data_IF_393372931919
#
_entry.id   IF_393372931919
#
_cell.length_a   1.000
_cell.length_b   1.000
_cell.length_c   1.000
_cell.angle_alpha   90.00
_cell.angle_beta   90.00
_cell.angle_gamma   90.00
#
_symmetry.space_group_name_H-M   'P 1'
#
loop_
_entity.id
_entity.type
_entity.pdbx_description
1 polymer ?
#
# COMPACT_ATOMS: atom_id res chain seq x y z
N UNK A 1 -64.32 31.87 -80.42
CA UNK A 1 -64.85 31.44 -79.52
C UNK A 1 -64.63 29.79 -79.16
N UNK A 2 -63.01 29.59 -79.50
CA UNK A 2 -63.09 27.86 -79.38
C UNK A 2 -61.71 27.79 -79.48
N UNK A 3 -61.54 25.98 -77.97
CA UNK A 3 -60.39 25.63 -78.13
C UNK A 3 -59.56 26.10 -77.33
N UNK A 4 -59.75 25.27 -75.57
CA UNK A 4 -58.47 24.88 -74.91
C UNK A 4 -59.03 24.45 -73.47
N UNK A 5 -59.40 23.13 -73.88
CA UNK A 5 -60.49 22.26 -72.96
C UNK A 5 -59.58 20.99 -72.72
N UNK A 6 -58.16 20.64 -73.40
CA UNK A 6 -57.93 19.58 -73.50
C UNK A 6 -56.65 19.04 -73.07
N UNK A 7 -55.88 20.08 -72.44
CA UNK A 7 -54.78 19.97 -71.97
C UNK A 7 -54.26 19.77 -70.65
N UNK A 8 -55.46 19.41 -69.46
CA UNK A 8 -54.70 19.46 -68.32
C UNK A 8 -55.11 17.81 -67.86
N UNK A 9 -55.87 17.07 -68.15
CA UNK A 9 -56.30 15.60 -67.64
C UNK A 9 -55.00 14.65 -67.81
N UNK A 10 -54.17 15.15 -69.24
CA UNK A 10 -52.82 14.16 -69.40
C UNK A 10 -52.42 14.11 -68.06
N UNK A 11 -51.63 15.32 -67.64
CA UNK A 11 -50.43 15.55 -66.75
C UNK A 11 -50.67 14.98 -65.66
N UNK A 12 -51.83 15.13 -64.90
CA UNK A 12 -52.38 14.44 -63.75
C UNK A 12 -52.08 12.87 -63.68
N UNK A 13 -52.57 11.91 -65.14
CA UNK A 13 -52.65 10.47 -64.63
C UNK A 13 -51.62 10.13 -65.10
N UNK A 14 -50.35 10.75 -66.03
CA UNK A 14 -48.98 10.50 -65.82
C UNK A 14 -48.28 10.90 -64.51
N UNK A 15 -48.35 11.23 -63.76
CA UNK A 15 -48.08 11.89 -62.62
C UNK A 15 -48.43 10.46 -61.37
N UNK A 16 -50.00 9.86 -61.54
CA UNK A 16 -50.30 9.00 -60.63
C UNK A 16 -49.19 7.53 -61.20
N UNK A 17 -49.48 7.64 -62.30
CA UNK A 17 -48.68 6.65 -62.90
C UNK A 17 -46.92 5.90 -62.50
N UNK A 18 -46.12 7.22 -62.62
CA UNK A 18 -45.11 7.39 -62.18
C UNK A 18 -45.05 6.72 -60.83
N UNK A 19 -45.50 7.74 -59.79
CA UNK A 19 -46.12 7.66 -58.55
C UNK A 19 -45.97 6.39 -58.42
N UNK A 20 -46.29 5.97 -58.63
CA UNK A 20 -46.76 4.04 -58.43
C UNK A 20 -45.87 3.35 -59.22
N UNK A 21 -45.47 3.42 -59.96
CA UNK A 21 -43.78 2.74 -60.34
C UNK A 21 -43.14 3.07 -59.32
N UNK A 22 -42.69 4.04 -59.20
CA UNK A 22 -41.55 4.35 -58.31
C UNK A 22 -41.53 4.35 -56.27
N UNK A 23 -42.98 3.59 -56.23
CA UNK A 23 -43.44 3.59 -54.90
C UNK A 23 -42.99 2.29 -54.96
N UNK A 24 -43.58 1.03 -56.30
CA UNK A 24 -43.10 -0.20 -56.37
C UNK A 24 -41.31 -0.61 -56.27
N UNK A 25 -40.77 0.04 -57.57
CA UNK A 25 -39.48 -0.05 -57.59
C UNK A 25 -39.02 0.31 -56.38
N UNK A 26 -39.22 1.01 -55.39
CA UNK A 26 -38.39 1.76 -54.11
C UNK A 26 -38.94 0.37 -52.60
N UNK A 27 -40.09 -0.30 -52.93
CA UNK A 27 -40.07 -1.48 -52.27
C UNK A 27 -39.96 -2.55 -52.35
N UNK A 28 -39.57 -3.02 -53.97
CA UNK A 28 -38.80 -3.87 -54.34
C UNK A 28 -37.59 -3.68 -54.04
N UNK A 29 -36.97 -2.44 -54.25
CA UNK A 29 -35.23 -2.36 -53.96
C UNK A 29 -35.28 -2.54 -52.09
N UNK A 30 -36.16 -1.96 -51.52
CA UNK A 30 -35.77 -2.40 -50.17
C UNK A 30 -36.52 -3.65 -49.88
N UNK A 31 -37.07 -4.21 -50.10
CA UNK A 31 -37.30 -6.10 -50.32
C UNK A 31 -36.36 -7.30 -50.61
N UNK A 32 -35.57 -6.82 -51.87
CA UNK A 32 -34.84 -7.87 -52.61
C UNK A 32 -33.47 -7.21 -52.31
N UNK A 33 -32.76 -5.81 -52.51
CA UNK A 33 -31.40 -5.62 -53.13
C UNK A 33 -30.69 -4.89 -51.91
N UNK A 34 -32.02 -4.38 -51.12
CA UNK A 34 -31.18 -3.56 -50.06
C UNK A 34 -31.19 -4.28 -48.49
N UNK A 35 -30.17 -5.61 -48.53
CA UNK A 35 -30.10 -5.37 -46.92
C UNK A 35 -29.72 -4.87 -46.39
N UNK A 36 -29.79 -3.86 -45.30
CA UNK A 36 -28.79 -2.96 -44.44
C UNK A 36 -27.83 -4.18 -43.68
N UNK A 37 -26.25 -3.61 -43.98
CA UNK A 37 -25.61 -4.01 -43.26
C UNK A 37 -25.43 -4.69 -41.57
N UNK A 38 -25.49 -5.04 -41.51
CA UNK A 38 -25.73 -6.15 -39.77
C UNK A 38 -24.88 -4.76 -39.25
N UNK A 39 -25.42 -3.82 -38.11
CA UNK A 39 -25.25 -2.99 -37.18
C UNK A 39 -23.90 -3.93 -36.77
N UNK A 40 -22.68 -3.33 -37.04
CA UNK A 40 -21.19 -3.80 -36.80
C UNK A 40 -21.60 -3.80 -35.22
N UNK A 41 -20.70 -4.47 -34.43
CA UNK A 41 -20.80 -4.59 -32.98
C UNK A 41 -21.06 -3.05 -32.47
N UNK A 42 -22.28 -2.67 -32.32
CA UNK A 42 -21.71 -1.21 -31.16
C UNK A 42 -20.60 -0.93 -30.31
N UNK A 43 -19.82 -0.25 -30.93
CA UNK A 43 -19.06 0.28 -30.66
C UNK A 43 -19.02 0.68 -29.14
N UNK A 44 -18.96 -0.23 -27.73
CA UNK A 44 -19.14 -0.42 -26.73
C UNK A 44 -18.84 0.96 -26.22
N UNK A 45 -19.91 1.68 -26.36
CA UNK A 45 -19.82 3.10 -25.43
C UNK A 45 -18.82 3.11 -24.63
N UNK A 46 -17.44 3.42 -24.33
CA UNK A 46 -16.85 3.28 -23.02
C UNK A 46 -17.46 3.54 -22.24
N UNK A 47 -17.74 2.88 -21.50
CA UNK A 47 -18.22 2.68 -20.54
C UNK A 47 -17.50 3.87 -19.30
N UNK A 48 -17.28 4.80 -19.28
CA UNK A 48 -16.55 6.13 -18.36
C UNK A 48 -16.44 5.36 -16.71
N UNK A 49 -15.32 4.36 -17.00
CA UNK A 49 -14.90 2.95 -15.94
C UNK A 49 -15.29 3.99 -14.90
N UNK A 50 -16.20 4.51 -13.73
CA UNK A 50 -16.36 4.68 -12.72
C UNK A 50 -14.94 4.98 -11.85
N UNK A 51 -13.97 5.84 -12.20
CA UNK A 51 -12.53 5.09 -11.83
C UNK A 51 -12.77 5.91 -9.73
N UNK A 52 -12.83 4.23 -9.20
CA UNK A 52 -12.74 4.45 -7.67
C UNK A 52 -11.44 5.45 -7.74
N UNK A 53 -11.85 6.42 -6.72
CA UNK A 53 -11.07 7.33 -6.63
C UNK A 53 -9.79 6.56 -5.13
N UNK A 54 -9.14 7.14 -4.83
CA UNK A 54 -8.16 7.07 -3.56
C UNK A 54 -8.22 8.26 -2.76
N UNK A 55 -9.43 8.88 -1.67
CA UNK A 55 -9.45 9.71 -1.06
C UNK A 55 -8.96 10.18 0.17
N UNK A 56 -7.97 11.73 0.39
CA UNK A 56 -7.56 11.40 1.41
C UNK A 56 -8.31 12.04 2.50
N UNK A 57 -8.68 11.25 3.78
CA UNK A 57 -9.66 11.77 4.92
C UNK A 57 -9.30 12.33 6.10
N UNK A 58 -7.74 12.11 5.78
CA UNK A 58 -7.06 12.58 7.58
C UNK A 58 -5.60 13.20 6.95
N UNK A 59 -4.97 13.63 7.84
CA UNK A 59 -3.52 14.13 7.31
C UNK A 59 -3.15 15.04 8.81
N UNK A 60 -1.84 14.39 8.99
CA UNK A 60 -1.05 14.83 10.50
C UNK A 60 0.46 15.26 10.34
N UNK A 61 0.99 15.99 10.64
CA UNK A 61 2.24 16.27 10.69
C UNK A 61 3.19 16.34 8.96
N UNK A 62 3.75 16.30 8.45
CA UNK A 62 4.87 15.98 7.35
C UNK A 62 4.26 15.38 6.50
N UNK A 63 3.19 15.52 5.47
CA UNK A 63 2.85 14.74 4.32
C UNK A 63 2.65 15.18 3.54
N UNK A 64 3.75 14.64 1.82
CA UNK A 64 3.45 15.74 1.55
C UNK A 64 2.91 14.55 -0.22
N UNK A 65 2.29 15.03 -1.04
CA UNK A 65 2.31 14.11 -2.30
C UNK A 65 2.73 14.57 -3.15
N UNK A 66 3.62 13.81 -4.43
CA UNK A 66 4.45 13.33 -4.93
C UNK A 66 3.88 13.15 -6.50
N UNK A 67 3.78 13.83 -7.32
CA UNK A 67 2.73 13.37 -8.79
C UNK A 67 3.87 13.12 -9.76
N UNK A 68 3.44 12.14 -10.44
CA UNK A 68 4.17 11.76 -11.98
C UNK A 68 4.77 12.21 -12.21
N UNK A 69 4.60 13.56 -12.39
CA UNK A 69 5.70 14.63 -12.69
C UNK A 69 6.55 14.88 -12.71
N UNK A 70 6.67 14.78 -10.91
CA UNK A 70 8.28 15.38 -10.15
C UNK A 70 7.43 16.23 -9.06
N UNK A 71 6.50 16.78 -9.35
CA UNK A 71 5.81 17.65 -8.68
C UNK A 71 5.85 17.70 -7.20
N UNK A 72 6.09 18.06 -6.34
CA UNK A 72 5.92 17.95 -5.03
C UNK A 72 5.02 18.97 -4.18
N UNK A 73 3.64 18.57 -3.63
CA UNK A 73 2.84 19.43 -3.32
C UNK A 73 2.55 19.07 -1.28
N UNK A 74 1.91 19.99 -0.68
CA UNK A 74 1.44 19.55 0.83
C UNK A 74 0.41 18.64 0.12
N UNK A 75 -0.04 17.31 1.13
CA UNK A 75 -1.34 16.46 1.21
C UNK A 75 -2.56 17.36 2.25
N UNK A 76 -3.57 17.50 1.58
CA UNK A 76 -4.75 17.93 2.14
C UNK A 76 -5.77 16.66 2.03
N UNK A 77 -6.56 17.17 3.23
CA UNK A 77 -7.70 16.03 3.26
C UNK A 77 -8.85 16.42 2.12
N UNK A 78 -9.89 15.81 1.64
CA UNK A 78 -10.64 15.63 0.54
C UNK A 78 -9.89 15.54 -0.68
N UNK A 79 -8.37 15.62 -1.06
CA UNK A 79 -7.80 15.44 -1.86
C UNK A 79 -7.81 14.19 -2.88
N UNK A 80 -7.78 14.13 -3.78
CA UNK A 80 -8.26 12.62 -4.50
C UNK A 80 -6.62 12.13 -5.06
N UNK A 81 -6.77 11.19 -5.20
CA UNK A 81 -4.85 10.55 -5.66
C UNK A 81 -5.58 9.72 -6.66
N UNK A 82 -4.74 9.93 -7.90
CA UNK A 82 -4.83 9.37 -9.16
C UNK A 82 -3.97 8.14 -9.10
N UNK A 83 -3.96 7.55 -10.32
CA UNK A 83 -3.07 6.39 -10.57
C UNK A 83 -1.50 6.80 -10.81
N UNK A 84 -0.54 6.57 -10.58
CA UNK A 84 1.08 6.69 -10.08
C UNK A 84 0.74 7.98 -9.16
N UNK A 85 0.14 8.52 -8.70
CA UNK A 85 0.35 9.58 -7.60
C UNK A 85 0.96 8.85 -6.15
N UNK A 86 2.05 9.36 -5.41
CA UNK A 86 2.71 9.19 -4.74
C UNK A 86 2.56 9.69 -3.27
N UNK A 87 1.90 9.33 -2.09
CA UNK A 87 1.97 9.79 -1.07
C UNK A 87 3.36 9.62 -0.03
N UNK A 88 3.96 10.62 0.54
CA UNK A 88 5.53 10.09 1.14
C UNK A 88 5.13 11.03 2.66
N UNK A 89 5.09 10.33 3.81
CA UNK A 89 5.13 10.76 5.42
C UNK A 89 6.29 11.27 5.46
N UNK A 90 6.76 12.01 6.30
CA UNK A 90 7.68 12.32 7.07
C UNK A 90 7.74 12.64 8.49
N UNK A 91 8.88 12.82 9.18
CA UNK A 91 8.60 12.74 10.57
C UNK A 91 7.08 13.27 11.45
N UNK A 92 6.39 12.70 12.39
CA UNK A 92 5.40 12.76 12.49
C UNK A 92 3.91 12.96 11.67
N UNK A 93 4.67 12.39 10.37
CA UNK A 93 3.18 12.60 9.77
C UNK A 93 2.88 11.37 9.64
N UNK A 94 1.29 11.51 9.47
CA UNK A 94 0.52 10.42 9.14
C UNK A 94 -0.76 10.61 8.55
N UNK A 95 -1.04 9.78 7.36
CA UNK A 95 -2.65 10.45 6.43
C UNK A 95 -3.89 8.39 6.66
N UNK A 96 -4.49 8.86 6.85
CA UNK A 96 -5.56 7.97 6.66
C UNK A 96 -6.26 8.20 4.94
N UNK A 97 -6.51 7.02 4.57
CA UNK A 97 -6.73 6.98 2.92
C UNK A 97 -8.15 6.71 2.73
N UNK A 98 -9.39 6.93 2.15
CA UNK A 98 -10.17 6.09 1.93
C UNK A 98 -10.24 5.24 0.31
N UNK A 99 -10.67 4.70 -0.03
CA UNK A 99 -10.50 3.51 -0.94
C UNK A 99 -11.90 2.87 -1.00
N UNK A 100 -12.57 2.75 -2.28
CA UNK A 100 -13.73 2.06 -2.92
C UNK A 100 -15.14 2.23 -1.29
N UNK A 101 -15.16 3.50 -1.14
CA UNK A 101 -16.06 3.63 -0.08
C UNK A 101 -16.32 3.60 1.22
N UNK A 102 -15.48 2.61 1.30
CA UNK A 102 -15.99 1.97 2.86
C UNK A 102 -13.99 0.92 3.65
N UNK A 103 -13.68 1.21 2.52
CA UNK A 103 -11.95 0.57 3.07
C UNK A 103 -11.02 1.71 3.57
N UNK A 104 -10.16 1.44 4.38
CA UNK A 104 -9.48 2.72 4.91
C UNK A 104 -7.90 1.80 4.44
N UNK A 105 -6.78 2.87 4.45
CA UNK A 105 -5.67 2.62 4.53
C UNK A 105 -5.02 3.60 4.88
N UNK A 106 -4.50 3.22 6.50
CA UNK A 106 -3.66 4.46 7.16
C UNK A 106 -1.80 4.32 6.57
N UNK A 107 -1.67 5.48 6.36
CA UNK A 107 -0.36 5.34 6.03
C UNK A 107 0.96 6.29 7.28
N UNK A 108 1.20 5.39 7.68
CA UNK A 108 2.37 5.88 8.84
C UNK A 108 3.63 7.16 8.66
N UNK A 109 4.23 7.46 9.52
CA UNK A 109 5.18 7.79 9.36
C UNK A 109 6.73 7.09 8.83
N UNK A 110 7.06 7.82 8.05
CA UNK A 110 8.72 7.69 7.40
C UNK A 110 8.10 6.61 6.24
N UNK A 111 6.71 6.45 5.13
CA UNK A 111 6.11 5.97 4.37
C UNK A 111 5.96 6.69 3.07
N UNK A 112 6.34 5.74 2.39
CA UNK A 112 5.91 5.78 0.47
C UNK A 112 4.83 4.99 0.27
N UNK A 113 3.83 5.79 -0.61
CA UNK A 113 2.45 4.91 -0.93
C UNK A 113 2.31 5.50 -2.43
N UNK A 114 2.70 4.78 -3.11
CA UNK A 114 2.04 4.81 -5.01
C UNK A 114 0.43 4.67 -4.68
N UNK A 115 0.01 4.77 -5.79
CA UNK A 115 -1.18 4.48 -6.10
C UNK A 115 -0.74 3.65 -7.27
N UNK A 116 -1.13 2.59 -7.86
CA UNK A 116 -0.80 1.87 -8.83
C UNK A 116 -2.32 2.20 -10.14
N UNK A 117 -3.32 1.09 -9.59
CA UNK A 117 -4.44 1.42 -10.25
C UNK A 117 -5.45 1.22 -9.02
N UNK A 118 -6.73 1.74 -9.16
CA UNK A 118 -7.87 1.97 -8.61
C UNK A 118 -8.80 1.74 -9.58
N UNK A 119 -9.69 1.03 -9.70
CA UNK A 119 -10.51 -0.02 -10.32
C UNK A 119 -11.93 -0.37 -9.70
N UNK A 120 -12.86 -0.78 -10.31
CA UNK A 120 -14.20 -0.87 -9.71
C UNK A 120 -13.81 -3.13 -9.14
N UNK A 121 -12.81 -3.32 -9.82
CA UNK A 121 -12.00 -4.45 -9.60
C UNK A 121 -11.07 -5.16 -8.75
N UNK A 122 -9.90 -4.41 -8.73
CA UNK A 122 -8.77 -3.90 -8.39
C UNK A 122 -7.78 -2.44 -7.77
N UNK A 123 -7.92 -3.23 -6.51
CA UNK A 123 -6.95 -1.58 -6.10
C UNK A 123 -5.47 -2.12 -5.69
N UNK A 124 -4.68 -1.36 -6.19
CA UNK A 124 -3.38 -2.10 -6.35
C UNK A 124 -2.43 -0.76 -5.97
N UNK A 125 -1.86 -0.80 -5.34
CA UNK A 125 -0.50 0.14 -4.26
C UNK A 125 0.81 -0.72 -4.16
N UNK A 126 1.64 0.20 -4.45
CA UNK A 126 2.90 -0.51 -4.15
C UNK A 126 3.64 0.45 -2.86
N UNK A 127 3.99 0.00 -2.09
CA UNK A 127 4.96 0.13 -0.70
C UNK A 127 6.30 0.28 -0.87
N UNK A 128 6.81 1.58 -1.16
CA UNK A 128 7.94 1.31 -1.16
C UNK A 128 8.80 1.54 -0.08
N UNK A 129 8.28 2.07 1.01
CA UNK A 129 9.44 1.89 2.35
C UNK A 129 7.92 2.04 3.58
N UNK A 130 8.25 1.61 4.47
CA UNK A 130 7.56 2.49 5.75
C UNK A 130 6.27 1.07 6.09
N UNK A 131 5.52 1.88 6.38
CA UNK A 131 4.37 0.87 7.20
C UNK A 131 3.13 1.53 6.56
N UNK A 132 1.91 0.81 6.84
CA UNK A 132 0.37 0.66 6.47
C UNK A 132 -0.03 -0.20 7.26
N UNK A 133 -1.52 0.67 7.64
CA UNK A 133 -2.25 -0.48 8.21
C UNK A 133 -3.38 -0.59 7.02
N UNK A 134 -4.54 -1.62 7.29
CA UNK A 134 -5.25 -1.45 5.97
C UNK A 134 -6.71 -2.22 6.66
N UNK A 135 -8.04 -1.29 6.79
CA UNK A 135 -9.28 -2.11 7.06
C UNK A 135 -9.97 -2.61 5.31
N UNK A 136 -9.98 -3.26 5.54
CA UNK A 136 -10.11 -3.37 3.50
C UNK A 136 -11.94 -4.31 3.73
N UNK A 137 -12.50 -3.47 3.56
CA UNK A 137 -13.76 -4.61 3.40
C UNK A 137 -14.21 -4.79 2.31
N UNK A 138 -14.47 -6.37 2.83
CA UNK A 138 -15.01 -7.07 1.60
C UNK A 138 -16.48 -6.29 0.82
N UNK A 139 -16.78 -6.88 -0.52
CA UNK A 139 -17.24 -6.25 -1.48
C UNK A 139 -18.09 -7.59 -2.54
N UNK A 140 -17.88 -8.56 -2.00
CA UNK A 140 -17.32 -9.67 -2.98
C UNK A 140 -17.00 -10.09 -3.95
N UNK A 141 -15.96 -8.95 -4.29
CA UNK A 141 -15.59 -9.26 -6.21
C UNK A 141 -14.42 -8.65 -6.31
N UNK A 142 -13.91 -7.32 -5.32
CA UNK A 142 -12.84 -6.21 -5.07
C UNK A 142 -11.72 -7.25 -4.68
N UNK A 143 -10.85 -6.84 -5.30
CA UNK A 143 -8.86 -7.41 -4.96
C UNK A 143 -8.45 -5.96 -4.57
N UNK A 144 -7.82 -6.63 -3.29
CA UNK A 144 -6.87 -5.49 -3.24
C UNK A 144 -5.05 -6.15 -3.15
N UNK A 145 -4.43 -5.43 -3.71
CA UNK A 145 -3.00 -6.11 -3.85
C UNK A 145 -1.98 -4.55 -3.47
N UNK A 146 -1.16 -5.28 -2.75
CA UNK A 146 -0.07 -4.34 -2.54
C UNK A 146 1.58 -4.88 -2.84
N UNK A 147 1.97 -3.87 -3.27
CA UNK A 147 3.15 -4.61 -3.96
C UNK A 147 4.49 -4.10 -3.18
N UNK A 148 5.62 -4.80 -2.90
CA UNK A 148 7.08 -3.83 -2.78
C UNK A 148 7.25 -3.48 -4.34
N UNK A 149 8.29 -2.39 -3.35
CA UNK A 149 9.14 -1.54 -4.71
C UNK A 149 9.55 -1.91 -5.77
N UNK A 150 10.37 -3.43 -5.49
CA UNK A 150 10.42 -3.88 -6.95
C UNK A 150 9.26 -4.97 -7.02
N UNK A 151 8.45 -5.24 -6.82
CA UNK A 151 7.35 -5.89 -7.03
C UNK A 151 7.28 -7.22 -6.98
N UNK A 152 8.66 -8.04 -5.93
CA UNK A 152 8.99 -8.88 -5.66
C UNK A 152 8.00 -9.44 -4.72
N UNK A 153 7.65 -8.90 -3.87
CA UNK A 153 6.54 -9.39 -3.01
C UNK A 153 5.36 -8.61 -3.15
N UNK A 154 4.22 -9.52 -2.89
CA UNK A 154 2.72 -9.21 -3.37
C UNK A 154 2.00 -9.59 -2.17
N UNK A 155 1.20 -8.68 -1.62
CA UNK A 155 0.32 -8.85 -0.38
C UNK A 155 -1.43 -8.84 -1.32
N UNK A 156 -2.06 -9.84 -0.78
CA UNK A 156 -3.55 -9.78 -1.85
C UNK A 156 -4.77 -10.30 -0.92
N UNK A 157 -5.78 -9.64 -0.79
CA UNK A 157 -7.05 -9.93 -0.06
C UNK A 157 -8.00 -9.74 -0.87
N UNK A 158 -9.18 -10.18 -0.30
CA UNK A 158 -10.27 -9.82 -0.86
C UNK A 158 -11.54 -8.70 0.45
N UNK A 159 -10.56 -9.09 1.46
CA UNK A 159 -10.79 -8.53 2.87
C UNK A 159 -10.41 -8.81 4.15
N UNK A 160 -9.88 -7.74 4.79
CA UNK A 160 -8.55 -8.07 5.93
C UNK A 160 -8.72 -7.14 6.61
N UNK A 161 -8.30 -7.09 8.18
CA UNK A 161 -7.58 -6.24 8.67
C UNK A 161 -6.11 -6.77 9.00
N UNK A 162 -5.29 -5.77 8.36
CA UNK A 162 -3.77 -6.16 8.19
C UNK A 162 -2.76 -4.89 8.15
N UNK A 163 -1.49 -5.09 8.93
CA UNK A 163 -1.02 -4.07 8.41
C UNK A 163 0.78 -4.86 7.47
N UNK A 164 0.99 -3.92 6.45
CA UNK A 164 2.16 -4.24 5.81
C UNK A 164 3.48 -3.36 5.99
N UNK A 165 4.36 -3.74 6.35
CA UNK A 165 5.44 -3.26 6.64
C UNK A 165 6.83 -3.52 5.73
N UNK A 166 6.99 -2.49 5.19
CA UNK A 166 8.60 -2.57 3.83
C UNK A 166 9.70 -1.86 4.48
N UNK A 167 10.53 -2.45 4.63
CA UNK A 167 12.04 -1.79 5.06
C UNK A 167 12.82 -1.77 3.73
N UNK A 168 12.40 -1.95 2.69
CA UNK A 168 12.91 -1.57 1.72
C UNK A 168 14.13 -3.72 0.61
N UNK A 169 13.83 -4.17 2.06
CA UNK A 169 14.74 -5.56 1.78
C UNK A 169 14.56 -6.48 1.79
N UNK A 170 12.87 -6.08 2.92
CA UNK A 170 11.80 -7.39 3.13
C UNK A 170 10.49 -7.19 3.28
N UNK A 171 9.46 -7.76 3.20
CA UNK A 171 7.86 -7.21 3.62
C UNK A 171 7.46 -8.19 4.53
N UNK A 172 7.00 -7.40 5.42
CA UNK A 172 6.12 -8.33 7.02
C UNK A 172 4.94 -7.89 6.59
N UNK A 173 3.86 -9.17 6.43
CA UNK A 173 2.45 -8.79 6.53
C UNK A 173 2.33 -9.66 8.12
N UNK A 174 1.32 -8.89 8.89
CA UNK A 174 0.50 -8.81 10.08
C UNK A 174 -0.95 -9.08 9.47
N UNK A 175 -1.80 -10.15 9.99
CA UNK A 175 -3.50 -10.17 10.09
C UNK A 175 -3.96 -10.48 11.58
N UNK A 176 -4.41 -8.99 11.42
CA UNK A 176 -5.65 -8.88 12.60
C UNK A 176 -7.00 -10.07 12.31
N UNK A 177 -7.55 -9.24 10.95
CA UNK A 177 -8.57 -10.44 10.92
C UNK A 177 -8.81 -10.96 9.57
N UNK A 178 -9.49 -12.07 9.01
CA UNK A 178 -9.40 -12.36 7.78
C UNK A 178 -8.15 -12.98 7.30
N UNK A 179 -7.79 -12.64 6.01
CA UNK A 179 -6.50 -13.64 5.29
C UNK A 179 -6.35 -12.86 4.14
N UNK A 180 -4.76 -12.71 4.28
CA UNK A 180 -3.80 -11.98 3.07
C UNK A 180 -2.91 -13.39 2.37
N UNK A 181 -2.87 -13.53 1.19
CA UNK A 181 -1.59 -14.21 0.56
C UNK A 181 -0.94 -13.45 0.07
N UNK A 182 0.49 -13.43 0.81
CA UNK A 182 1.75 -13.13 0.48
C UNK A 182 2.19 -13.77 -0.33
N UNK A 183 2.17 -13.31 -1.55
CA UNK A 183 3.18 -14.07 -2.58
C UNK A 183 4.93 -13.50 -2.84
N UNK A 184 5.89 -14.78 -2.98
CA UNK A 184 7.06 -14.07 -3.42
C UNK A 184 7.82 -15.16 -3.96
N UNK A 185 8.73 -14.93 -5.08
CA UNK A 185 9.69 -16.01 -5.39
C UNK A 185 8.33 -17.55 -5.82
N UNK A 186 7.70 -17.04 -6.88
CA UNK A 186 6.53 -18.29 -7.09
C UNK A 186 5.94 -18.81 -5.69
N UNK A 187 6.28 -18.34 -4.83
CA UNK A 187 5.82 -19.61 -3.56
C UNK A 187 4.51 -18.35 -2.90
N UNK A 188 3.13 -18.88 -2.42
CA UNK A 188 2.41 -18.03 -1.97
C UNK A 188 2.48 -18.90 -0.64
N UNK A 189 2.14 -17.80 0.39
CA UNK A 189 1.85 -18.60 2.16
C UNK A 189 0.57 -17.53 2.25
N UNK A 190 -0.69 -18.18 2.83
CA UNK A 190 -1.79 -17.92 3.37
C UNK A 190 -1.49 -17.11 4.47
N UNK A 191 -2.01 -16.16 5.15
CA UNK A 191 -1.47 -15.30 6.39
C UNK A 191 -2.69 -15.13 6.80
N UNK A 192 -3.26 -15.59 8.25
CA UNK A 192 -4.42 -15.93 8.47
C UNK A 192 -4.65 -14.82 9.55
N UNK A 193 -5.81 -14.62 9.90
CA UNK A 193 -6.01 -13.35 11.46
C UNK A 193 -5.10 -14.25 12.75
N UNK A 194 -4.78 -13.72 13.40
CA UNK A 194 -3.59 -13.96 14.44
C UNK A 194 -2.07 -14.64 14.01
N UNK A 195 -1.97 -14.00 12.71
CA UNK A 195 -0.40 -14.93 12.11
C UNK A 195 0.20 -13.37 11.17
N UNK A 196 1.53 -13.77 11.12
CA UNK A 196 2.16 -12.85 10.47
C UNK A 196 3.01 -13.95 9.30
N UNK A 197 3.51 -13.14 8.18
CA UNK A 197 4.50 -14.10 7.79
C UNK A 197 5.43 -12.83 6.96
N UNK A 198 6.96 -13.27 6.55
CA UNK A 198 8.01 -12.08 5.96
C UNK A 198 8.36 -12.67 4.39
N UNK A 199 8.02 -11.61 3.61
CA UNK A 199 9.07 -11.97 2.58
C UNK A 199 10.44 -11.14 2.48
N UNK A 200 11.86 -11.78 2.60
CA UNK A 200 12.84 -10.94 1.97
C UNK A 200 13.15 -10.97 0.93
N UNK A 201 13.75 -10.41 0.32
CA UNK A 201 14.02 -9.70 -0.98
C UNK A 201 14.71 -11.16 -1.88
N UNK A 202 14.20 -11.39 -2.78
CA UNK A 202 15.02 -12.82 -3.35
C UNK A 202 14.31 -13.95 -3.06
N UNK A 203 13.61 -13.84 -1.84
CA UNK A 203 13.66 -15.21 -1.06
C UNK A 203 11.89 -15.44 -1.31
N UNK A 204 11.41 -17.06 -0.98
CA UNK A 204 10.15 -17.38 -0.80
C UNK A 204 9.60 -16.16 0.78
N UNK A 205 8.35 -16.23 0.40
CA UNK A 205 7.46 -16.33 2.19
C UNK A 205 8.22 -17.41 3.08
N UNK A 206 8.06 -16.32 4.53
CA UNK A 206 8.43 -17.13 5.68
C UNK A 206 7.28 -18.32 5.83
N UNK A 207 6.76 -19.10 6.34
CA UNK A 207 5.56 -19.97 7.42
C UNK A 207 4.97 -18.74 8.00
N UNK A 208 3.66 -19.48 7.99
CA UNK A 208 1.92 -17.97 8.86
C UNK A 208 2.97 -18.47 9.90
N UNK A 209 3.65 -17.59 11.25
CA UNK A 209 3.47 -17.84 12.43
C UNK A 209 2.65 -16.83 13.29
N UNK A 210 2.44 -17.50 14.37
CA UNK A 210 2.15 -16.42 15.69
C UNK A 210 2.62 -15.29 15.19
N UNK A 211 1.96 -14.08 15.58
CA UNK A 211 2.25 -12.84 15.72
C UNK A 211 2.95 -12.44 17.29
N UNK A 212 3.64 -12.50 17.64
CA UNK A 212 4.58 -12.13 18.99
C UNK A 212 4.09 -11.14 19.51
N UNK A 213 3.91 -12.02 20.98
CA UNK A 213 2.94 -10.63 22.03
C UNK A 213 3.93 -9.73 22.39
N UNK A 214 5.22 -10.02 22.36
CA UNK A 214 6.19 -8.62 22.78
C UNK A 214 7.45 -8.74 21.72
N UNK A 215 7.82 -7.49 21.33
CA UNK A 215 8.68 -7.13 20.47
C UNK A 215 9.87 -6.78 21.57
N UNK A 216 10.92 -7.96 21.66
CA UNK A 216 12.09 -8.05 22.24
C UNK A 216 12.94 -6.88 21.72
N UNK A 217 13.33 -5.74 21.76
CA UNK A 217 14.58 -5.21 21.96
C UNK A 217 15.86 -5.63 23.11
N UNK A 218 16.48 -6.38 22.56
CA UNK A 218 17.72 -6.71 23.56
C UNK A 218 19.04 -6.01 23.06
N UNK A 219 19.49 -4.95 23.50
CA UNK A 219 20.56 -3.92 23.57
C UNK A 219 21.69 -4.79 24.09
N UNK A 220 22.61 -5.80 23.60
CA UNK A 220 23.59 -6.25 24.34
C UNK A 220 24.86 -5.36 25.12
N UNK A 221 25.22 -4.43 24.48
CA UNK A 221 26.31 -3.78 24.90
C UNK A 221 26.33 -2.34 24.31
N UNK A 222 25.82 -1.92 24.79
CA UNK A 222 26.21 -0.14 24.99
C UNK A 222 27.18 0.44 25.80
N UNK A 223 27.97 -0.42 25.44
CA UNK A 223 29.89 -0.05 25.97
C UNK A 223 29.93 1.63 25.21
N UNK A 224 29.96 2.92 26.18
CA UNK A 224 30.28 4.19 25.78
C UNK A 224 31.77 3.56 24.91
N UNK A 225 31.99 3.94 24.45
CA UNK A 225 33.68 3.95 23.69
C UNK A 225 34.12 4.74 24.58
N UNK A 226 35.08 4.56 25.16
CA UNK A 226 35.36 6.15 25.82
C UNK A 226 36.96 6.52 25.13
N UNK A 227 37.50 5.94 24.36
CA UNK A 227 38.16 5.91 23.19
C UNK A 227 38.06 5.86 21.91
N UNK A 228 36.85 5.86 21.39
CA UNK A 228 36.81 5.63 19.73
C UNK A 228 36.30 6.96 19.29
N UNK A 229 37.31 7.72 19.39
CA UNK A 229 37.16 9.06 18.14
C UNK A 229 35.51 9.66 17.64
N UNK A 230 34.65 10.08 18.49
CA UNK A 230 33.71 10.71 18.14
C UNK A 230 32.33 10.12 17.99
N UNK A 231 32.54 8.48 18.79
CA UNK A 231 31.48 8.49 18.52
C UNK A 231 30.46 8.08 19.76
N UNK A 232 29.28 8.33 20.16
CA UNK A 232 28.08 8.17 20.96
C UNK A 232 27.95 7.02 22.16
N UNK A 233 28.03 5.70 21.01
CA UNK A 233 27.68 4.55 21.42
C UNK A 233 27.00 3.43 20.39
N UNK A 234 27.31 2.61 20.49
CA UNK A 234 27.74 1.27 19.51
C UNK A 234 26.11 0.63 19.66
N UNK A 235 25.13 0.45 19.22
CA UNK A 235 23.82 -0.14 19.60
C UNK A 235 24.29 -1.76 18.68
N UNK A 236 24.27 -2.81 19.21
CA UNK A 236 24.17 -3.74 19.06
C UNK A 236 22.55 -4.66 19.64
N UNK A 237 22.05 -5.46 18.88
CA UNK A 237 21.08 -6.31 19.49
C UNK A 237 20.55 -7.28 18.32
N UNK A 238 18.99 -7.86 18.75
CA UNK A 238 18.33 -8.78 17.33
C UNK A 238 16.56 -8.00 17.70
N UNK A 239 16.49 -7.98 16.39
CA UNK A 239 14.89 -7.72 15.96
C UNK A 239 14.09 -9.20 15.02
N UNK A 240 13.07 -9.34 15.83
CA UNK A 240 12.25 -10.15 15.16
C UNK A 240 12.29 -10.11 13.68
N UNK A 241 11.78 -11.49 12.58
CA UNK A 241 12.65 -11.05 11.34
C UNK A 241 10.86 -9.96 10.72
N UNK A 242 11.50 -9.20 10.17
CA UNK A 242 10.21 -8.56 8.99
C UNK A 242 10.36 -7.59 9.99
N UNK A 243 11.20 -6.88 11.05
CA UNK A 243 10.65 -5.85 12.25
C UNK A 243 11.59 -5.33 11.72
N UNK A 244 11.18 -3.29 11.56
CA UNK A 244 11.95 -2.52 11.04
C UNK A 244 12.61 -2.05 12.38
N UNK A 245 13.90 -1.82 12.62
CA UNK A 245 15.07 -1.15 13.94
C UNK A 245 15.01 0.52 13.23
N UNK A 246 14.97 1.50 14.03
CA UNK A 246 14.41 2.89 13.66
C UNK A 246 15.98 2.88 14.77
N UNK A 247 17.10 3.94 14.87
CA UNK A 247 18.37 4.49 15.27
C UNK A 247 18.16 6.06 15.10
N UNK A 248 17.89 7.08 16.47
CA UNK A 248 17.02 8.27 16.04
C UNK A 248 16.48 8.92 15.06
N UNK A 249 15.60 7.81 14.87
CA UNK A 249 14.94 7.89 13.53
C UNK A 249 15.04 7.61 12.40
N UNK A 250 16.32 7.22 11.93
CA UNK A 250 16.77 6.32 11.16
C UNK A 250 16.85 4.94 11.03
N UNK A 251 16.27 4.70 9.26
CA UNK A 251 15.97 3.17 9.29
C UNK A 251 17.51 2.20 9.59
N UNK A 252 18.06 1.30 10.56
CA UNK A 252 19.21 0.80 10.41
C UNK A 252 18.86 -0.49 9.74
N UNK A 253 19.80 -1.27 9.42
CA UNK A 253 20.02 -2.33 8.67
C UNK A 253 20.17 -3.55 9.55
N UNK A 254 19.04 -4.76 9.09
CA UNK A 254 18.89 -5.75 9.95
C UNK A 254 19.35 -6.95 8.78
N UNK A 255 20.65 -7.55 9.33
CA UNK A 255 21.15 -8.95 9.06
C UNK A 255 19.92 -10.00 8.59
N UNK A 256 19.94 -10.96 7.92
CA UNK A 256 19.15 -12.26 7.97
C UNK A 256 19.09 -12.43 8.99
N UNK A 257 19.95 -12.75 9.88
CA UNK A 257 19.72 -13.36 11.13
C UNK A 257 18.90 -12.38 12.45
N UNK A 258 18.51 -11.36 11.86
CA UNK A 258 18.26 -10.71 12.69
C UNK A 258 19.11 -9.64 13.53
N UNK A 259 19.96 -9.80 13.44
CA UNK A 259 21.11 -8.96 14.59
C UNK A 259 21.35 -7.71 13.43
N UNK A 260 21.64 -6.33 13.96
CA UNK A 260 21.67 -5.13 13.81
C UNK A 260 22.72 -4.55 14.59
N UNK A 261 23.44 -3.61 13.70
CA UNK A 261 24.66 -2.58 14.55
C UNK A 261 24.48 -1.55 14.35
N UNK A 262 24.62 -0.45 14.73
CA UNK A 262 24.44 0.58 14.32
C UNK A 262 25.68 1.85 15.26
N UNK A 263 27.03 2.47 14.67
CA UNK A 263 27.33 3.05 14.84
C UNK A 263 26.84 4.38 15.30
N UNK A 264 26.60 5.10 16.56
CA UNK A 264 25.62 6.46 16.52
C UNK A 264 27.15 7.55 16.80
N UNK A 265 27.18 8.30 16.17
CA UNK A 265 27.64 9.45 16.19
C UNK A 265 27.75 10.27 17.04
N UNK A 266 28.73 11.04 17.43
CA UNK A 266 28.82 11.73 19.14
C UNK A 266 27.98 13.21 18.59
N UNK A 267 27.14 13.99 19.35
CA UNK A 267 27.39 15.32 18.79
C UNK A 267 27.21 16.29 19.74
N UNK A 268 27.83 17.54 20.05
CA UNK A 268 27.76 18.24 21.46
C UNK A 268 26.97 18.53 22.13
N UNK A 269 25.65 17.71 21.35
CA UNK A 269 24.33 17.78 22.66
C UNK A 269 23.28 16.66 22.92
N UNK A 270 24.46 15.16 22.29
CA UNK A 270 23.45 14.21 21.98
C UNK A 270 24.11 13.39 23.38
N UNK A 271 22.87 13.32 24.43
CA UNK A 271 22.97 12.20 25.51
C UNK A 271 22.49 11.38 25.55
N UNK A 272 21.79 10.86 25.11
CA UNK A 272 21.24 9.08 24.73
C UNK A 272 21.18 9.26 22.87
N UNK A 273 21.29 7.43 22.85
CA UNK A 273 20.60 7.24 21.85
C UNK A 273 19.18 6.59 21.48
N UNK A 274 18.41 6.78 20.65
CA UNK A 274 17.26 6.34 20.83
C UNK A 274 16.83 5.21 19.90
N UNK A 275 16.72 3.96 20.47
CA UNK A 275 16.14 2.73 19.29
C UNK A 275 15.06 2.36 19.55
N UNK A 276 14.19 2.52 18.40
CA UNK A 276 12.55 1.61 18.27
C UNK A 276 12.76 0.43 17.17
N UNK A 277 11.75 -0.55 17.59
CA UNK A 277 11.72 -1.45 16.75
C UNK A 277 10.10 -1.11 16.87
N UNK A 278 9.65 -1.38 15.23
CA UNK A 278 8.54 -1.62 14.54
C UNK A 278 8.29 -2.99 14.01
N UNK A 279 7.05 -3.04 13.97
CA UNK A 279 6.40 -4.44 13.29
C UNK A 279 5.40 -4.30 12.59
N UNK A 280 4.68 -5.24 11.41
CA UNK A 280 3.59 -4.32 10.53
C UNK A 280 2.58 -4.21 11.24
N UNK A 281 2.38 -5.34 12.30
CA UNK A 281 1.03 -4.91 13.48
C UNK A 281 0.96 -3.76 14.15
N UNK A 282 2.11 -2.54 13.83
CA UNK A 282 2.01 -1.14 14.14
C UNK A 282 2.45 -1.29 15.84
N UNK A 283 2.77 -2.26 16.33
CA UNK A 283 3.40 -1.62 17.97
C UNK A 283 4.83 -1.34 17.40
N UNK A 284 4.98 -0.91 18.79
CA UNK A 284 6.48 -0.44 18.80
C UNK A 284 6.95 -0.30 20.23
N UNK A 285 8.32 -0.49 20.52
CA UNK A 285 9.03 -0.94 21.36
C UNK A 285 10.43 0.22 21.36
N UNK A 286 10.75 1.62 22.32
CA UNK A 286 11.52 2.36 22.20
C UNK A 286 12.41 2.09 23.23
N UNK A 287 13.94 1.64 23.36
CA UNK A 287 14.91 1.93 24.29
C UNK A 287 15.74 2.91 24.22
N UNK A 288 16.52 3.69 25.49
CA UNK A 288 17.13 4.72 25.18
C UNK A 288 18.33 3.84 25.45
N UNK A 289 19.83 4.78 25.18
CA UNK A 289 21.03 4.29 24.81
C UNK A 289 21.86 4.76 25.42
N UNK A 290 22.41 5.45 26.44
CA UNK A 290 23.06 6.08 27.08
C UNK A 290 24.41 6.92 25.75
N UNK A 291 24.80 7.77 25.49
CA UNK A 291 25.98 7.99 25.09
C UNK A 291 27.30 7.97 26.23
N UNK A 292 27.09 8.25 27.92
CA UNK A 292 28.00 8.15 28.32
C UNK A 292 28.45 6.68 28.96
N UNK A 293 29.24 6.07 29.27
CA UNK A 293 29.30 4.59 29.63
C UNK A 293 29.77 4.28 31.03
N UNK A 294 28.29 5.08 31.80
CA UNK A 294 27.95 4.59 32.72
C UNK A 294 26.69 4.10 32.19
N UNK A 295 26.78 2.92 31.66
CA UNK A 295 25.86 1.84 31.41
C UNK A 295 25.11 1.85 33.22
N UNK A 296 23.90 2.32 33.14
CA UNK A 296 22.87 2.33 34.26
C UNK A 296 23.14 0.64 34.94
N UNK A 297 23.97 -0.11 35.38
CA UNK A 297 23.68 -0.88 36.50
C UNK A 297 23.05 -0.18 37.68
N UNK A 298 21.76 -0.81 37.75
CA UNK A 298 21.00 -0.58 39.09
C UNK A 298 21.57 -0.74 39.62
N UNK A 299 22.22 -0.22 40.36
CA UNK A 299 22.84 -0.33 42.24
C UNK A 299 22.10 -1.47 42.80
N UNK A 300 22.97 -2.40 42.76
CA UNK A 300 21.94 -4.13 42.94
C UNK A 300 22.30 -3.92 44.58
N UNK A 301 20.95 -2.92 45.45
CA UNK A 301 20.75 -2.78 46.75
C UNK A 301 20.81 -3.84 47.62
N UNK A 302 20.20 -4.91 47.46
CA UNK A 302 20.58 -6.11 48.36
C UNK A 302 20.87 -7.50 47.71
N UNK A 303 22.03 -8.22 48.49
CA UNK A 303 22.29 -9.42 47.47
C UNK A 303 22.42 -10.17 49.26
N UNK A 304 21.12 -11.06 49.22
CA UNK A 304 21.09 -11.74 50.38
C UNK A 304 21.90 -13.19 50.33
N UNK A 305 23.18 -13.09 50.74
CA UNK A 305 23.50 -14.73 50.87
C UNK A 305 22.94 -15.07 52.09
N UNK A 306 22.42 -16.50 51.84
CA UNK A 306 22.07 -16.93 52.75
C UNK A 306 22.86 -18.61 52.94
N UNK A 307 23.63 -18.28 53.85
CA UNK A 307 24.83 -19.48 54.34
C UNK A 307 24.36 -20.36 55.20
N UNK A 308 24.01 -21.57 54.39
CA UNK A 308 23.78 -22.79 55.25
C UNK A 308 24.32 -23.01 56.08
N UNK A 309 24.44 -22.75 57.58
CA UNK A 309 25.34 -23.41 58.57
C UNK A 309 24.77 -25.00 58.90
N UNK A 310 25.83 -25.62 58.21
CA UNK A 310 26.12 -26.84 58.48
C UNK A 310 26.18 -27.13 60.34
N UNK A 311 25.01 -27.81 60.60
CA UNK A 311 25.19 -28.40 61.79
C UNK A 311 25.82 -29.58 62.19
N UNK A 312 26.37 -29.96 63.74
CA UNK A 312 27.68 -30.49 64.06
C UNK A 312 28.06 -31.06 63.73
#
# INVERSE_FOLDING_TARGET
>A
MMLRRGRTRMLLEAGTVVAVLLTGAWLLFRGTLYRPAPAGPAAHAAQESKVDEAIVVAVVGDVVRLSPNGGTSALAAGQRLRADDSVRTGRGGQTDLQVGGRSRITVAEGTQLTVREITEKLHRFRLTRGRIAVDYKADGVRLLRIESADGGAVAETQGARFGVLSTGTAVAIATATGEVNLTSQHKTVEVRAGTQSVAAAGKPPSGAEPIPAKLLLKVADAAAAPDRGGLCAEVVGTAPAGAEVLVDGAPAAVAEDGRFRVRVPAGPEKKEATVAIRDAGGRETIRTVPCDGRASVPPIKDIAIRWRKKSP
#
